data_IF_721154058205
#
_entry.id   IF_721154058205
#
_cell.length_a   1.000
_cell.length_b   1.000
_cell.length_c   1.000
_cell.angle_alpha   90.00
_cell.angle_beta   90.00
_cell.angle_gamma   90.00
#
_symmetry.space_group_name_H-M   'P 1'
#
loop_
_entity.id
_entity.type
_entity.pdbx_description
1 polymer ?
#
# COMPACT_ATOMS: atom_id res chain seq x y z
N UNK A 1 3.25 -16.92 -31.05
CA UNK A 1 1.91 -18.19 -29.85
C UNK A 1 2.29 -17.57 -28.50
N UNK A 2 3.32 -17.12 -28.07
CA UNK A 2 3.14 -16.25 -26.62
C UNK A 2 2.83 -14.95 -26.76
N UNK A 3 3.39 -14.29 -27.55
CA UNK A 3 3.11 -12.91 -27.74
C UNK A 3 1.69 -12.67 -28.12
N UNK A 4 0.70 -13.57 -28.90
CA UNK A 4 -0.51 -13.41 -29.24
C UNK A 4 -1.43 -13.88 -28.20
N UNK A 5 -0.89 -14.71 -27.11
CA UNK A 5 -2.11 -14.94 -25.41
C UNK A 5 -1.58 -13.78 -25.07
N UNK A 6 0.34 -13.09 -24.87
CA UNK A 6 0.08 -12.01 -24.45
C UNK A 6 -0.85 -10.38 -24.71
N UNK A 7 -1.07 -10.42 -25.66
CA UNK A 7 -1.97 -9.43 -26.63
C UNK A 7 -3.01 -9.39 -25.80
N UNK A 8 -3.32 -10.76 -25.87
CA UNK A 8 -5.06 -10.81 -25.61
C UNK A 8 -5.02 -11.15 -24.10
N UNK A 9 -4.20 -11.02 -22.88
CA UNK A 9 -4.30 -10.82 -21.74
C UNK A 9 -3.98 -9.28 -21.40
N UNK A 10 -3.36 -8.59 -22.33
CA UNK A 10 -3.03 -7.08 -22.34
C UNK A 10 -4.27 -6.68 -22.77
N UNK A 11 -5.04 -7.09 -23.79
CA UNK A 11 -6.88 -6.27 -24.07
C UNK A 11 -7.84 -7.08 -23.00
N UNK A 12 -7.83 -7.74 -22.57
CA UNK A 12 -8.60 -8.15 -21.75
C UNK A 12 -8.54 -7.42 -20.03
N UNK A 13 -7.22 -7.23 -19.96
CA UNK A 13 -6.90 -6.50 -18.46
C UNK A 13 -7.09 -4.94 -18.91
N UNK A 14 -7.25 -4.14 -20.04
CA UNK A 14 -7.71 -2.90 -20.35
C UNK A 14 -9.18 -2.68 -21.04
N UNK A 15 -9.31 -4.02 -21.63
CA UNK A 15 -10.74 -3.22 -22.20
C UNK A 15 -12.05 -3.96 -21.37
N UNK A 16 -11.83 -5.11 -20.46
CA UNK A 16 -12.65 -6.06 -19.43
C UNK A 16 -12.80 -5.43 -18.40
N UNK A 17 -11.19 -5.48 -17.78
CA UNK A 17 -11.40 -5.19 -16.47
C UNK A 17 -10.78 -3.91 -16.21
N UNK A 18 -11.21 -3.15 -16.74
CA UNK A 18 -10.76 -1.34 -16.60
C UNK A 18 -9.32 -1.33 -15.73
N UNK A 19 -8.42 -2.06 -16.16
CA UNK A 19 -6.83 -1.86 -15.92
C UNK A 19 -6.13 -0.97 -16.38
N UNK A 20 -4.93 -0.43 -16.10
CA UNK A 20 -3.79 0.26 -16.47
C UNK A 20 -2.84 -0.44 -16.80
N UNK A 21 -2.39 -1.04 -17.95
CA UNK A 21 -0.68 -1.48 -17.87
C UNK A 21 0.23 -0.66 -17.92
N UNK A 22 0.91 -0.25 -17.03
CA UNK A 22 2.17 1.06 -16.76
C UNK A 22 3.32 0.09 -17.15
N UNK A 23 3.54 -1.54 -17.55
CA UNK A 23 4.82 -1.39 -18.38
C UNK A 23 4.41 -2.95 -18.88
N UNK A 24 5.06 -3.11 -20.08
CA UNK A 24 5.21 -4.74 -20.81
C UNK A 24 6.75 -4.79 -20.17
N UNK A 25 7.14 -6.32 -19.98
CA UNK A 25 8.28 -6.99 -20.07
C UNK A 25 8.48 -7.71 -18.53
N UNK A 26 9.29 -7.38 -17.82
CA UNK A 26 10.03 -8.49 -16.66
C UNK A 26 8.65 -7.68 -15.14
N UNK A 27 8.00 -8.40 -14.78
CA UNK A 27 7.45 -9.26 -15.31
C UNK A 27 6.44 -8.98 -16.43
N UNK A 28 5.35 -10.10 -17.02
CA UNK A 28 4.98 -9.56 -18.60
C UNK A 28 4.16 -8.38 -18.97
N UNK A 29 3.04 -8.32 -17.55
CA UNK A 29 2.69 -6.90 -17.17
C UNK A 29 2.93 -6.32 -15.79
N UNK A 30 2.80 -5.03 -15.82
CA UNK A 30 3.10 -4.44 -14.43
C UNK A 30 2.25 -3.74 -14.50
N UNK A 31 0.45 -3.89 -13.53
CA UNK A 31 -0.74 -3.42 -14.23
C UNK A 31 -1.08 -2.26 -12.68
N UNK A 32 -2.26 -1.07 -13.13
CA UNK A 32 -2.72 -0.68 -11.77
C UNK A 32 -4.30 -0.42 -11.95
N UNK A 33 -5.13 -1.36 -11.02
CA UNK A 33 -6.66 -1.00 -11.40
C UNK A 33 -7.09 0.05 -10.27
N UNK A 34 -7.39 0.70 -10.89
CA UNK A 34 -7.56 2.15 -9.92
C UNK A 34 -9.33 1.92 -9.82
N UNK A 35 -9.52 0.75 -9.67
CA UNK A 35 -11.09 1.13 -9.21
C UNK A 35 -11.08 -0.02 -8.10
N UNK A 36 -9.71 -0.41 -7.83
CA UNK A 36 -9.77 -1.10 -6.41
C UNK A 36 -10.03 -0.34 -4.84
N UNK A 37 -10.92 -0.83 -3.94
CA UNK A 37 -11.39 -0.03 -3.06
C UNK A 37 -10.55 -0.67 -1.85
N UNK A 38 -9.97 -0.71 -1.14
CA UNK A 38 -9.45 -1.31 -0.07
C UNK A 38 -10.68 -1.73 1.03
N UNK A 39 -10.82 -2.65 1.18
CA UNK A 39 -12.02 -3.28 1.95
C UNK A 39 -12.12 -3.26 4.11
N UNK A 40 -11.20 -2.02 3.83
CA UNK A 40 -10.79 -1.74 5.43
C UNK A 40 -12.58 -1.49 6.02
N UNK A 41 -12.55 -2.43 7.05
CA UNK A 41 -13.77 -2.22 7.98
C UNK A 41 -13.97 -0.35 9.00
N UNK A 42 -12.65 -0.12 9.03
CA UNK A 42 -12.63 1.18 9.88
C UNK A 42 -12.36 2.56 8.43
N UNK A 43 -13.45 2.90 8.76
CA UNK A 43 -13.52 4.29 7.69
C UNK A 43 -12.64 5.44 7.57
N UNK A 44 -11.43 5.03 8.78
CA UNK A 44 -10.33 6.11 8.48
C UNK A 44 -9.17 6.17 7.64
N UNK A 45 -9.55 4.58 7.10
CA UNK A 45 -8.51 4.63 5.95
C UNK A 45 -8.56 4.38 4.32
N UNK A 46 -10.13 5.39 4.60
CA UNK A 46 -10.31 6.11 3.57
C UNK A 46 -9.67 6.95 2.50
N UNK A 47 -8.33 7.03 2.74
CA UNK A 47 -7.71 8.43 2.37
C UNK A 47 -6.62 8.07 1.05
N UNK A 48 -5.96 6.78 1.82
CA UNK A 48 -4.44 6.81 1.24
C UNK A 48 -4.24 5.69 0.30
N UNK A 49 -4.70 4.45 -0.43
CA UNK A 49 -4.48 4.20 -1.15
C UNK A 49 -5.97 3.99 -2.29
N UNK A 50 -5.79 4.74 -2.72
CA UNK A 50 -7.09 4.83 -4.19
C UNK A 50 -6.26 3.85 -5.25
N UNK A 51 -6.27 2.73 -5.48
CA UNK A 51 -6.24 1.32 -6.80
C UNK A 51 -4.97 1.00 -6.03
N UNK A 52 -4.67 -0.22 -6.65
CA UNK A 52 -3.44 -1.63 -6.88
C UNK A 52 -2.41 -1.43 -7.84
N UNK A 53 -1.35 -1.73 -7.63
CA UNK A 53 -0.46 -1.98 -8.07
C UNK A 53 -0.14 -3.75 -7.96
N UNK A 54 0.02 -4.08 -9.62
CA UNK A 54 0.12 -5.78 -9.07
C UNK A 54 0.89 -6.31 -11.00
N UNK A 55 1.50 -7.07 -10.69
CA UNK A 55 1.89 -7.69 -11.86
C UNK A 55 1.31 -8.65 -12.07
N UNK A 56 1.13 -9.09 -13.67
CA UNK A 56 1.01 -10.34 -14.31
C UNK A 56 1.51 -10.75 -14.88
N UNK A 57 1.92 -12.33 -15.19
CA UNK A 57 2.74 -13.21 -15.44
C UNK A 57 1.93 -14.27 -16.66
N UNK A 58 1.49 -13.83 -18.40
CA UNK A 58 1.05 -14.58 -18.92
C UNK A 58 1.49 -16.27 -19.10
N UNK A 59 0.62 -17.06 -18.92
CA UNK A 59 1.21 -18.47 -19.28
C UNK A 59 0.43 -19.58 -20.16
N UNK A 60 0.64 -20.15 -21.06
CA UNK A 60 -0.54 -20.60 -21.46
C UNK A 60 -1.23 -22.43 -20.96
N UNK A 61 -1.67 -23.10 -21.24
CA UNK A 61 -1.85 -24.16 -20.38
C UNK A 61 -0.81 -24.84 -20.21
N UNK A 62 -0.12 -25.20 -20.89
CA UNK A 62 1.48 -25.85 -20.61
C UNK A 62 2.30 -25.51 -19.77
N UNK A 63 2.22 -24.32 -20.40
CA UNK A 63 3.88 -23.04 -20.30
C UNK A 63 3.90 -23.12 -18.12
N UNK A 64 4.64 -23.68 -17.72
CA UNK A 64 5.41 -23.48 -16.54
C UNK A 64 6.10 -22.28 -16.28
N UNK A 65 6.07 -21.62 -15.10
CA UNK A 65 6.66 -20.14 -14.33
C UNK A 65 8.07 -21.06 -14.78
N UNK A 66 8.85 -20.50 -14.90
CA UNK A 66 10.43 -20.98 -14.64
C UNK A 66 11.13 -20.69 -13.70
N UNK A 67 12.31 -21.54 -13.13
CA UNK A 67 12.65 -21.35 -11.51
C UNK A 67 13.35 -19.64 -11.37
N UNK A 68 14.00 -18.79 -12.88
CA UNK A 68 14.07 -17.70 -12.43
C UNK A 68 12.73 -16.93 -12.46
N UNK A 69 11.56 -16.73 -13.45
CA UNK A 69 10.70 -16.06 -13.08
C UNK A 69 10.16 -16.07 -11.66
N UNK A 70 9.99 -17.41 -10.92
CA UNK A 70 9.54 -17.93 -9.77
C UNK A 70 10.31 -16.87 -8.39
N UNK A 71 11.68 -16.74 -8.76
CA UNK A 71 12.80 -16.37 -8.02
C UNK A 71 12.11 -14.58 -7.61
N UNK A 72 12.32 -14.04 -9.36
CA UNK A 72 11.41 -12.69 -9.54
C UNK A 72 9.89 -12.40 -8.81
N UNK A 73 9.25 -13.07 -8.94
CA UNK A 73 8.03 -13.42 -8.06
C UNK A 73 8.17 -13.44 -6.74
N UNK A 74 8.79 -14.34 -5.57
CA UNK A 74 9.12 -14.15 -4.91
C UNK A 74 9.71 -12.92 -4.27
N UNK A 75 10.61 -12.12 -4.96
CA UNK A 75 10.94 -11.02 -4.79
C UNK A 75 10.17 -9.71 -4.67
N UNK A 76 9.08 -9.83 -5.93
CA UNK A 76 8.15 -8.71 -6.19
C UNK A 76 7.03 -8.97 -4.91
N UNK A 77 6.79 -9.95 -4.48
CA UNK A 77 5.79 -10.10 -3.37
C UNK A 77 6.20 -9.99 -1.81
N UNK A 78 7.46 -10.16 -2.36
CA UNK A 78 8.38 -9.30 -0.81
C UNK A 78 8.41 -7.69 -0.63
N UNK A 79 7.99 -7.44 -1.74
CA UNK A 79 7.91 -5.76 -1.64
C UNK A 79 6.88 -5.42 -1.95
N UNK A 80 6.06 -5.79 -1.67
CA UNK A 80 4.43 -6.24 -1.08
C UNK A 80 4.04 -5.73 -3.18
N UNK A 81 4.43 -6.14 -3.82
CA UNK A 81 3.77 -6.19 -5.00
C UNK A 81 3.55 -7.90 -5.88
N UNK A 82 1.71 -7.94 -5.50
CA UNK A 82 1.27 -8.93 -5.84
C UNK A 82 1.66 -9.36 -7.30
N UNK A 83 1.62 -11.11 -6.90
CA UNK A 83 2.16 -11.26 -9.17
C UNK A 83 1.36 -12.52 -8.67
N UNK A 84 0.80 -12.06 -10.44
CA UNK A 84 -0.56 -13.33 -10.73
C UNK A 84 -0.41 -14.06 -11.93
N UNK A 85 -0.41 -15.58 -12.08
CA UNK A 85 -0.28 -16.11 -13.44
C UNK A 85 -1.47 -16.30 -13.87
N UNK A 86 -1.41 -15.79 -15.22
CA UNK A 86 -2.59 -15.78 -15.82
C UNK A 86 -2.77 -16.77 -16.84
N UNK A 87 -3.76 -17.87 -16.88
CA UNK A 87 -4.20 -18.74 -18.03
C UNK A 87 -5.18 -18.74 -18.57
N UNK A 88 -5.15 -19.51 -19.77
CA UNK A 88 -6.21 -19.04 -20.45
C UNK A 88 -7.80 -19.69 -20.59
N UNK A 89 -8.32 -20.39 -19.66
CA UNK A 89 -9.21 -20.11 -18.01
C UNK A 89 -9.55 -18.93 -17.73
N UNK A 90 -8.77 -18.30 -17.49
CA UNK A 90 -9.04 -16.72 -16.76
C UNK A 90 -10.05 -16.10 -17.37
N UNK A 91 -9.45 -15.79 -18.49
CA UNK A 91 -9.92 -14.76 -19.90
C UNK A 91 -11.66 -15.40 -20.00
N UNK A 92 -11.77 -16.38 -19.79
CA UNK A 92 -13.57 -17.46 -19.75
C UNK A 92 -14.26 -17.01 -18.64
N UNK A 93 -13.46 -16.88 -17.62
CA UNK A 93 -14.21 -16.69 -16.55
C UNK A 93 -14.94 -15.39 -16.12
N UNK A 94 -14.88 -14.09 -16.79
CA UNK A 94 -15.14 -13.04 -17.00
C UNK A 94 -14.66 -11.86 -15.92
N UNK A 95 -14.00 -12.61 -14.61
CA UNK A 95 -13.59 -11.84 -13.54
C UNK A 95 -12.06 -12.30 -13.33
N UNK A 96 -11.03 -11.43 -12.98
CA UNK A 96 -9.74 -11.62 -12.30
C UNK A 96 -10.57 -11.20 -10.69
N UNK A 97 -9.62 -12.59 -10.10
CA UNK A 97 -9.56 -12.59 -8.97
C UNK A 97 -8.66 -11.16 -8.52
N UNK A 98 -9.47 -10.38 -8.00
CA UNK A 98 -8.88 -9.21 -7.05
C UNK A 98 -8.54 -9.32 -5.53
N UNK A 99 -6.70 -9.96 -5.67
CA UNK A 99 -6.41 -11.01 -5.03
C UNK A 99 -6.28 -10.24 -3.67
N UNK A 100 -6.56 -10.37 -2.73
CA UNK A 100 -6.22 -9.33 -1.12
C UNK A 100 -5.10 -8.96 -1.19
N UNK A 101 -4.80 -7.69 -1.12
CA UNK A 101 -3.40 -6.89 -0.54
C UNK A 101 -2.76 -7.98 0.60
N UNK A 102 -2.04 -8.86 0.90
CA UNK A 102 -1.06 -9.49 2.02
C UNK A 102 -0.59 -8.23 2.23
N UNK A 103 -0.69 -7.82 3.04
CA UNK A 103 0.58 -6.57 3.89
C UNK A 103 1.55 -7.69 4.24
N UNK A 104 2.37 -7.28 3.21
CA UNK A 104 3.61 -8.18 3.84
C UNK A 104 4.54 -7.72 4.86
N UNK A 105 5.32 -8.25 5.98
CA UNK A 105 5.90 -8.53 7.41
C UNK A 105 6.39 -6.60 7.26
N UNK A 106 7.17 -6.21 6.17
CA UNK A 106 7.53 -4.93 5.74
C UNK A 106 6.90 -3.38 5.82
N UNK A 107 5.38 -3.88 5.05
CA UNK A 107 4.48 -2.57 5.48
C UNK A 107 4.13 -2.78 7.13
N UNK A 108 3.81 -4.10 7.49
CA UNK A 108 3.58 -3.67 8.85
C UNK A 108 4.53 -3.04 9.74
N UNK A 109 5.49 -3.62 9.86
CA UNK A 109 7.07 -3.12 9.90
C UNK A 109 6.66 -1.48 10.40
N UNK A 110 7.36 -1.38 8.55
CA UNK A 110 6.98 0.83 8.45
C UNK A 110 5.66 1.46 8.92
N UNK A 111 4.81 0.53 8.99
CA UNK A 111 3.52 1.27 9.66
C UNK A 111 3.84 0.81 11.56
N UNK A 112 4.27 -0.02 11.71
CA UNK A 112 4.84 -0.22 13.21
C UNK A 112 5.66 1.10 13.51
N UNK A 113 6.88 1.11 12.94
CA UNK A 113 7.87 1.98 13.03
C UNK A 113 7.64 3.58 12.89
N UNK A 114 6.22 4.09 12.17
CA UNK A 114 5.88 5.33 11.98
C UNK A 114 5.06 5.47 13.18
N UNK A 115 4.20 4.65 14.01
CA UNK A 115 3.75 4.50 15.01
C UNK A 115 4.74 4.96 16.36
N UNK A 116 5.82 4.52 16.05
CA UNK A 116 6.36 4.59 17.21
C UNK A 116 7.23 6.69 17.36
N UNK A 117 7.56 6.42 16.00
CA UNK A 117 8.01 8.21 15.99
C UNK A 117 6.88 8.81 15.93
N UNK A 118 5.73 8.62 15.47
CA UNK A 118 4.52 9.44 16.65
C UNK A 118 4.32 9.66 17.90
N UNK A 119 4.60 8.27 18.14
CA UNK A 119 4.37 8.21 19.67
C UNK A 119 5.54 9.20 20.29
N UNK A 120 6.51 9.16 19.66
CA UNK A 120 7.97 9.84 20.74
C UNK A 120 7.60 11.62 20.22
N UNK A 121 6.96 12.18 19.06
CA UNK A 121 6.31 13.18 18.98
C UNK A 121 5.53 13.84 20.16
N UNK A 122 4.36 12.95 20.17
CA UNK A 122 3.46 13.17 21.19
C UNK A 122 4.18 13.64 22.65
N UNK A 123 5.05 12.51 22.95
CA UNK A 123 5.71 12.77 24.41
C UNK A 123 6.51 14.16 24.66
N UNK A 124 7.24 14.01 23.26
CA UNK A 124 8.18 15.76 23.32
C UNK A 124 6.99 16.79 23.01
N UNK A 125 5.97 16.64 22.70
CA UNK A 125 4.74 18.10 22.81
C UNK A 125 4.73 17.93 24.58
N UNK A 126 4.09 16.95 24.31
CA UNK A 126 3.19 17.18 25.83
C UNK A 126 4.47 17.24 27.00
N UNK A 127 5.38 16.99 27.04
CA UNK A 127 6.63 17.84 27.81
C UNK A 127 6.91 19.45 27.61
N UNK A 128 6.96 20.00 26.59
CA UNK A 128 6.74 21.51 26.38
C UNK A 128 5.68 22.04 26.81
N UNK A 129 4.47 21.22 26.38
CA UNK A 129 2.99 22.03 26.93
C UNK A 129 3.01 21.67 28.61
N UNK A 130 3.63 20.64 29.34
CA UNK A 130 4.05 21.32 30.83
C UNK A 130 5.26 22.51 31.45
N UNK A 131 6.13 22.35 30.27
CA UNK A 131 7.04 23.04 30.80
C UNK A 131 6.40 24.86 30.47
N UNK A 132 5.42 24.87 29.39
CA UNK A 132 4.75 26.39 29.15
C UNK A 132 3.65 26.35 30.31
N UNK A 133 2.76 25.58 31.04
CA UNK A 133 2.17 25.63 31.93
C UNK A 133 3.03 25.81 33.35
N UNK A 134 4.31 25.68 33.84
CA UNK A 134 5.17 25.60 34.85
C UNK A 134 5.00 26.97 34.36
N UNK A 135 5.85 27.87 33.74
CA UNK A 135 6.15 29.23 33.10
C UNK A 135 5.33 30.34 33.35
N UNK A 136 3.65 29.80 33.07
CA UNK A 136 2.62 30.17 33.05
C UNK A 136 2.27 30.58 34.83
N UNK A 137 2.51 29.86 35.39
CA UNK A 137 2.18 29.19 36.83
C UNK A 137 2.93 30.25 37.63
N UNK A 138 4.57 30.32 36.81
CA UNK A 138 5.30 31.44 37.47
C UNK A 138 5.24 32.78 37.42
N UNK A 139 4.11 32.79 36.13
CA UNK A 139 4.29 34.03 35.67
C UNK A 139 2.77 34.74 36.29
N UNK A 140 2.03 33.98 36.90
CA UNK A 140 0.72 33.76 37.64
C UNK A 140 1.04 34.78 38.98
N UNK A 141 1.92 33.53 39.89
CA UNK A 141 2.36 34.27 40.94
C UNK A 141 3.11 35.37 41.10
N UNK A 142 3.56 36.00 39.94
CA UNK A 142 4.50 37.67 39.82
C UNK A 142 3.27 38.43 39.92
N UNK A 143 2.31 38.35 38.81
CA UNK A 143 1.65 39.39 38.88
C UNK A 143 0.70 39.34 40.62
N UNK A 144 0.00 38.29 41.28
CA UNK A 144 -0.56 37.84 42.21
C UNK A 144 0.56 38.99 43.58
N UNK A 145 1.49 38.37 43.60
CA UNK A 145 2.77 39.56 44.75
C UNK A 145 2.60 40.89 45.20
N UNK A 146 2.25 40.92 43.45
CA UNK A 146 2.91 42.87 43.39
C UNK A 146 1.38 43.54 43.47
N UNK A 147 0.30 42.63 43.22
CA UNK A 147 -0.99 43.49 43.53
C UNK A 147 -1.05 43.32 45.18
N UNK A 148 -0.77 42.78 46.08
CA UNK A 148 -0.45 42.06 47.56
C UNK A 148 0.03 43.25 48.25
N UNK A 149 0.91 44.15 47.74
CA UNK A 149 2.07 44.77 48.15
C UNK A 149 1.44 46.45 48.03
N UNK A 150 -0.06 46.98 48.06
CA UNK A 150 -0.35 48.33 47.51
C UNK A 150 -1.69 48.18 48.72
#
# INVERSE_FOLDING_TARGET
MASEFEERVNDWLVRQQDMVVLRKGWPDFLCYDGTYRHPSRDKTFEGVYRGKIFCVEAKTETDKVSPHQRQMHEVLIKAGIPVHVVRPDALTKGKYPRARMLFHETHLQHSVDKVEVLQRQVQDLEWKLEKVHEELKHFTFAFEEVESEK
#
